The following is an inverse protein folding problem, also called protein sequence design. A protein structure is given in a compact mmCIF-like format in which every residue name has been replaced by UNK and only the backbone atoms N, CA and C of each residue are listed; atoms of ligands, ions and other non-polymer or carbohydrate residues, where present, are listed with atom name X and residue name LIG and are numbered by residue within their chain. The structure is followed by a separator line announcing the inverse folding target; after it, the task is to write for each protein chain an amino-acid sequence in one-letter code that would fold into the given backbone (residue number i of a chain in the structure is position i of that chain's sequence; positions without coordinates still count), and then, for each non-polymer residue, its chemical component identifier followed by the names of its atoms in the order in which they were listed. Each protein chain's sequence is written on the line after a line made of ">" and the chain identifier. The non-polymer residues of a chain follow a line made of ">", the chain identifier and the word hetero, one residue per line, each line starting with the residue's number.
data_IF_934000463303
#
_entry.id   IF_934000463303
#
_cell.length_a   1.000
_cell.length_b   1.000
_cell.length_c   1.000
_cell.angle_alpha   90.00
_cell.angle_beta   90.00
_cell.angle_gamma   90.00
#
_symmetry.space_group_name_H-M   'P 1'
#
loop_
_entity.id
_entity.type
_entity.pdbx_description
1 polymer ?
#
# COMPACT_ATOMS: atom_id res chain seq x y z
N UNK A 1 -22.69 12.01 -5.85
CA UNK A 1 -23.24 12.26 -7.32
C UNK A 1 -22.38 13.74 -7.51
N UNK A 2 -22.09 14.04 -8.72
CA UNK A 2 -21.22 14.82 -9.17
C UNK A 2 -22.25 15.60 -9.66
N UNK A 3 -22.51 17.22 -9.36
CA UNK A 3 -23.58 18.00 -9.70
C UNK A 3 -23.39 19.12 -10.22
N UNK A 4 -22.18 19.41 -10.41
CA UNK A 4 -21.52 20.80 -11.37
C UNK A 4 -20.61 20.62 -12.30
N UNK A 5 -20.98 21.44 -13.11
CA UNK A 5 -19.56 21.81 -14.48
C UNK A 5 -18.35 22.08 -13.80
N UNK A 6 -18.36 22.59 -12.51
CA UNK A 6 -17.10 22.84 -11.53
C UNK A 6 -16.32 21.74 -11.05
N UNK A 7 -17.45 20.64 -10.47
CA UNK A 7 -16.63 19.14 -10.17
C UNK A 7 -16.39 18.50 -11.38
N UNK A 8 -16.76 18.53 -12.32
CA UNK A 8 -16.84 17.91 -13.27
C UNK A 8 -14.91 18.42 -13.63
N UNK A 9 -15.02 20.04 -14.03
CA UNK A 9 -13.58 20.35 -14.03
C UNK A 9 -12.32 19.61 -13.30
N UNK A 10 -12.39 19.88 -12.53
CA UNK A 10 -11.81 19.61 -10.82
C UNK A 10 -11.39 18.20 -10.74
N UNK A 11 -12.36 17.54 -11.18
CA UNK A 11 -12.05 15.73 -11.50
C UNK A 11 -11.39 15.72 -12.49
N UNK A 12 -11.34 16.55 -13.95
CA UNK A 12 -10.62 16.36 -14.94
C UNK A 12 -9.42 16.85 -14.95
N UNK A 13 -9.03 17.45 -13.85
CA UNK A 13 -7.66 17.81 -13.05
C UNK A 13 -6.98 16.92 -13.26
N UNK A 14 -7.57 15.85 -12.20
CA UNK A 14 -6.71 14.64 -11.56
C UNK A 14 -7.17 13.24 -11.88
N UNK A 15 -7.86 13.30 -13.18
CA UNK A 15 -8.04 11.76 -13.35
C UNK A 15 -8.52 11.78 -15.01
N UNK A 16 -7.90 11.62 -15.69
CA UNK A 16 -8.22 11.08 -17.63
C UNK A 16 -9.29 10.54 -17.61
N UNK A 17 -10.14 9.80 -17.18
CA UNK A 17 -11.58 8.82 -17.06
C UNK A 17 -12.07 8.88 -15.78
N UNK A 18 -13.41 8.40 -15.39
CA UNK A 18 -14.26 8.42 -14.10
C UNK A 18 -15.55 6.77 -14.91
N UNK A 19 -15.44 6.38 -14.07
CA UNK A 19 -16.72 5.50 -14.17
C UNK A 19 -18.03 5.76 -13.82
N UNK A 20 -19.12 5.77 -14.56
CA UNK A 20 -20.21 6.18 -14.61
C UNK A 20 -20.65 4.94 -14.57
N UNK A 21 -21.90 4.79 -13.08
CA UNK A 21 -22.76 4.05 -12.90
C UNK A 21 -24.10 4.12 -13.57
N UNK A 22 -24.31 3.90 -14.97
CA UNK A 22 -25.45 4.12 -15.87
C UNK A 22 -27.24 4.05 -15.07
N UNK A 23 -26.85 3.06 -14.38
CA UNK A 23 -28.04 2.76 -13.86
C UNK A 23 -28.67 3.80 -12.48
N UNK A 24 -27.26 4.53 -12.01
CA UNK A 24 -27.86 5.43 -11.18
C UNK A 24 -27.41 6.69 -11.57
N UNK A 25 -27.40 7.03 -12.80
CA UNK A 25 -26.60 8.26 -12.97
C UNK A 25 -27.54 8.93 -14.31
N UNK A 26 -27.39 10.46 -14.42
CA UNK A 26 -27.96 10.95 -15.57
C UNK A 26 -26.86 10.63 -17.07
N UNK A 27 -28.12 9.94 -17.63
CA UNK A 27 -27.07 10.04 -19.01
C UNK A 27 -26.47 11.01 -19.25
N UNK A 28 -24.58 11.28 -19.62
CA UNK A 28 -23.93 11.70 -19.97
C UNK A 28 -24.74 12.72 -21.12
N UNK A 29 -24.07 13.76 -20.93
CA UNK A 29 -24.88 14.75 -22.09
C UNK A 29 -24.07 14.47 -23.52
N UNK A 30 -24.33 14.41 -24.51
CA UNK A 30 -23.74 13.63 -25.54
C UNK A 30 -22.49 14.46 -26.56
N UNK A 31 -22.52 15.70 -25.66
CA UNK A 31 -21.25 16.63 -25.87
C UNK A 31 -19.92 17.17 -25.37
N UNK A 32 -19.26 15.79 -25.09
CA UNK A 32 -17.88 16.05 -24.70
C UNK A 32 -17.01 16.13 -26.10
N UNK A 33 -17.07 16.84 -26.92
CA UNK A 33 -16.49 17.15 -27.95
C UNK A 33 -14.73 17.67 -27.89
N UNK A 34 -14.43 16.43 -27.96
CA UNK A 34 -13.01 16.91 -27.81
C UNK A 34 -12.17 15.64 -26.84
N UNK A 35 -12.84 14.64 -25.70
CA UNK A 35 -12.56 13.84 -24.82
C UNK A 35 -12.67 12.35 -25.71
N UNK A 36 -11.35 12.02 -26.15
CA UNK A 36 -11.49 10.97 -26.93
C UNK A 36 -10.93 10.12 -25.74
N UNK A 37 -11.38 8.92 -25.12
CA UNK A 37 -10.90 8.03 -24.18
C UNK A 37 -9.64 7.61 -24.38
N UNK A 38 -8.79 7.27 -24.15
CA UNK A 38 -7.83 6.47 -24.33
C UNK A 38 -7.84 4.79 -24.83
N UNK A 39 -7.71 4.51 -25.72
CA UNK A 39 -8.16 3.31 -26.72
C UNK A 39 -8.19 2.58 -25.60
N UNK A 40 -9.71 2.80 -25.25
CA UNK A 40 -9.67 0.95 -24.37
C UNK A 40 -9.26 0.12 -24.94
N UNK A 41 -8.36 -0.43 -24.50
CA UNK A 41 -8.00 -1.95 -24.96
C UNK A 41 -9.77 -2.67 -24.53
N UNK A 42 -10.61 -3.23 -25.67
CA UNK A 42 -11.68 -3.82 -24.90
C UNK A 42 -11.43 -4.27 -23.65
N UNK A 43 -12.63 -4.64 -22.89
CA UNK A 43 -12.41 -5.31 -21.28
C UNK A 43 -11.61 -7.19 -21.43
N UNK A 44 -11.97 -7.32 -22.63
CA UNK A 44 -11.76 -8.78 -23.16
C UNK A 44 -10.21 -8.86 -23.01
N UNK A 45 -9.57 -7.50 -24.18
CA UNK A 45 -8.01 -7.31 -24.09
C UNK A 45 -7.34 -7.33 -23.43
N UNK A 46 -7.84 -6.44 -22.26
CA UNK A 46 -7.44 -6.04 -21.33
C UNK A 46 -7.46 -7.50 -20.11
N UNK A 47 -8.35 -8.03 -20.30
CA UNK A 47 -8.19 -9.39 -19.85
C UNK A 47 -7.11 -10.70 -19.86
N UNK A 48 -7.12 -10.38 -21.12
CA UNK A 48 -6.41 -11.41 -21.65
C UNK A 48 -4.60 -10.73 -21.46
N UNK A 49 -4.35 -9.33 -21.39
CA UNK A 49 -3.59 -9.02 -21.25
C UNK A 49 -2.42 -9.27 -19.50
N UNK A 50 -3.96 -9.04 -19.03
CA UNK A 50 -3.87 -9.86 -17.43
C UNK A 50 -3.61 -11.04 -17.00
N UNK A 51 -4.16 -12.02 -17.73
CA UNK A 51 -3.91 -13.74 -17.75
C UNK A 51 -2.02 -13.77 -18.81
N UNK A 52 -2.05 -13.01 -19.10
CA UNK A 52 -0.24 -13.22 -19.77
C UNK A 52 0.38 -12.77 -18.76
N UNK A 53 0.16 -11.46 -17.80
CA UNK A 53 1.18 -11.22 -17.26
C UNK A 53 0.78 -11.85 -15.88
N UNK A 54 -0.07 -12.86 -15.60
CA UNK A 54 0.00 -13.37 -14.49
C UNK A 54 1.10 -15.14 -14.49
N UNK A 55 1.82 -15.05 -13.55
CA UNK A 55 2.77 -15.99 -13.51
C UNK A 55 2.38 -17.58 -12.89
N UNK A 56 0.97 -16.97 -11.87
CA UNK A 56 1.38 -17.88 -10.85
C UNK A 56 -0.23 -18.15 -10.36
N UNK A 57 -1.40 -19.23 -10.41
CA UNK A 57 -2.33 -19.35 -9.94
C UNK A 57 -2.56 -19.99 -8.88
N UNK A 58 -2.62 -18.60 -8.01
CA UNK A 58 -3.02 -18.93 -6.54
C UNK A 58 -4.48 -19.63 -5.91
N UNK A 59 -4.83 -20.70 -5.08
CA UNK A 59 -6.18 -21.34 -5.11
C UNK A 59 -6.29 -21.16 -3.43
N UNK A 60 -7.27 -20.98 -2.91
CA UNK A 60 -7.38 -21.07 -1.33
C UNK A 60 -7.30 -22.43 -0.82
N UNK A 61 -6.44 -22.95 0.13
CA UNK A 61 -6.40 -24.30 0.28
C UNK A 61 -6.34 -24.56 2.03
N UNK A 62 -7.50 -23.55 2.39
CA UNK A 62 -7.70 -23.45 3.59
C UNK A 62 -8.95 -22.45 4.14
N UNK A 63 -9.79 -23.16 4.59
CA UNK A 63 -11.31 -22.87 4.85
C UNK A 63 -11.15 -21.69 5.81
N UNK A 64 -11.83 -20.72 5.42
CA UNK A 64 -11.37 -19.67 5.89
C UNK A 64 -12.22 -19.45 7.45
N UNK A 65 -12.85 -20.37 8.25
CA UNK A 65 -12.88 -19.95 9.90
C UNK A 65 -11.59 -21.01 10.43
N UNK A 66 -10.98 -22.11 9.96
CA UNK A 66 -9.89 -22.54 10.33
C UNK A 66 -8.61 -21.57 10.23
N UNK A 67 -8.58 -20.81 9.12
CA UNK A 67 -7.30 -19.69 9.18
C UNK A 67 -7.58 -18.43 9.73
N UNK A 68 -8.60 -18.61 10.38
CA UNK A 68 -8.47 -17.19 11.34
C UNK A 68 -7.61 -17.12 12.92
N UNK A 69 -7.61 -18.19 13.42
CA UNK A 69 -6.81 -18.50 14.67
C UNK A 69 -5.53 -18.09 14.00
N UNK A 70 -4.45 -18.51 13.01
CA UNK A 70 -3.54 -18.51 12.45
C UNK A 70 -3.39 -17.11 12.41
N UNK A 71 -3.81 -16.53 11.32
CA UNK A 71 -4.01 -14.91 10.77
C UNK A 71 -3.93 -13.80 12.27
N UNK A 72 -4.66 -14.29 13.10
CA UNK A 72 -4.81 -13.54 14.47
C UNK A 72 -3.35 -13.95 15.01
N UNK A 73 -2.67 -15.10 14.94
CA UNK A 73 -1.28 -15.18 15.64
C UNK A 73 -0.55 -14.59 15.06
N UNK A 74 -0.48 -14.69 13.83
CA UNK A 74 0.34 -13.84 12.54
C UNK A 74 0.65 -12.67 12.57
N UNK A 75 -0.84 -11.81 12.99
CA UNK A 75 -1.27 -10.50 12.79
C UNK A 75 -0.43 -9.79 14.18
N UNK A 76 -0.35 -10.54 15.37
CA UNK A 76 -0.12 -9.91 16.62
C UNK A 76 0.98 -10.25 16.54
N UNK A 77 2.15 -11.05 15.97
CA UNK A 77 3.72 -11.40 16.04
C UNK A 77 3.91 -10.10 15.05
N UNK A 78 3.50 -10.13 13.90
CA UNK A 78 3.96 -8.98 12.88
C UNK A 78 4.05 -7.56 13.74
N UNK A 79 2.26 -7.46 14.15
CA UNK A 79 2.17 -5.91 14.61
C UNK A 79 3.13 -5.65 16.51
N UNK A 80 3.73 -6.70 16.90
CA UNK A 80 4.36 -6.25 17.97
C UNK A 80 5.65 -5.95 17.70
N UNK A 81 6.61 -7.10 16.52
CA UNK A 81 7.88 -6.69 15.89
C UNK A 81 7.75 -5.50 15.25
N UNK A 82 7.03 -4.99 14.38
CA UNK A 82 6.50 -3.25 13.78
C UNK A 82 6.81 -2.17 14.83
N UNK A 83 6.15 -2.65 16.08
CA UNK A 83 5.72 -1.87 17.47
C UNK A 83 7.32 -1.57 17.84
N UNK A 84 8.27 -2.88 17.94
CA UNK A 84 9.42 -2.81 18.50
C UNK A 84 10.07 -2.26 17.85
N UNK A 85 10.49 -2.56 16.74
CA UNK A 85 11.37 -1.61 15.27
C UNK A 85 11.19 0.06 15.90
N UNK A 86 10.05 0.07 15.15
CA UNK A 86 9.67 1.06 15.71
C UNK A 86 10.41 2.34 16.66
N UNK A 87 9.69 1.35 17.42
CA UNK A 87 10.24 1.98 19.25
C UNK A 87 11.77 2.60 19.08
N UNK A 88 12.33 1.12 18.65
CA UNK A 88 14.11 1.48 18.54
C UNK A 88 14.22 2.31 17.75
N UNK A 89 14.45 2.75 16.44
CA UNK A 89 14.43 4.07 15.66
C UNK A 89 14.06 5.42 16.14
N UNK A 90 12.52 5.14 16.86
CA UNK A 90 12.96 6.63 17.76
C UNK A 90 13.88 7.43 18.91
N UNK A 91 14.25 6.26 19.31
CA UNK A 91 14.76 5.89 20.36
C UNK A 91 16.50 6.17 19.87
N UNK A 92 16.95 6.30 18.67
CA UNK A 92 18.37 6.32 17.63
C UNK A 92 18.98 5.52 17.20
N UNK A 93 18.67 4.23 17.76
CA UNK A 93 18.62 2.43 17.27
C UNK A 93 18.97 2.34 15.74
N UNK A 94 19.92 1.52 15.23
CA UNK A 94 19.88 1.18 13.86
C UNK A 94 19.07 0.75 13.76
N UNK A 95 18.86 0.42 12.34
CA UNK A 95 17.64 -0.83 11.97
C UNK A 95 18.21 -1.76 11.73
N UNK A 96 17.76 -2.96 12.05
CA UNK A 96 18.12 -4.40 11.44
C UNK A 96 17.25 -4.74 10.53
N UNK A 97 17.48 -5.29 9.81
CA UNK A 97 16.36 -5.74 8.61
C UNK A 97 15.52 -7.07 8.91
N UNK A 98 17.00 -7.75 9.07
CA UNK A 98 15.99 -9.13 9.48
C UNK A 98 15.06 -8.93 10.78
N UNK A 99 15.42 -8.41 11.38
CA UNK A 99 14.23 -8.09 12.47
C UNK A 99 12.73 -8.31 12.39
N UNK A 100 12.47 -8.29 10.88
CA UNK A 100 11.57 -8.02 9.93
C UNK A 100 10.88 -8.80 9.32
N UNK A 101 12.07 -8.84 8.34
CA UNK A 101 11.85 -9.44 7.21
C UNK A 101 11.53 -11.15 7.44
N UNK A 102 12.38 -11.88 8.17
CA UNK A 102 11.62 -13.13 8.41
C UNK A 102 10.49 -13.53 9.33
N UNK A 103 9.63 -12.28 9.55
CA UNK A 103 8.33 -12.98 10.03
C UNK A 103 7.01 -12.14 8.83
N UNK A 104 7.63 -11.94 7.27
CA UNK A 104 6.75 -11.77 6.65
C UNK A 104 6.47 -13.38 6.08
N UNK A 105 6.92 -14.16 6.07
CA UNK A 105 7.14 -15.83 5.39
C UNK A 105 5.69 -16.39 5.97
N UNK A 106 5.33 -16.47 7.22
CA UNK A 106 4.32 -16.57 8.16
C UNK A 106 3.22 -16.00 7.98
N UNK A 107 2.92 -14.70 7.50
CA UNK A 107 1.96 -14.04 6.63
C UNK A 107 2.11 -14.06 5.57
N UNK A 108 2.67 -14.05 4.26
CA UNK A 108 2.68 -14.31 2.87
C UNK A 108 1.91 -15.88 3.01
N UNK A 109 2.55 -17.22 3.96
CA UNK A 109 1.91 -18.23 3.90
C UNK A 109 0.66 -18.26 4.25
N UNK A 110 -0.10 -17.02 5.36
CA UNK A 110 -1.22 -17.03 5.40
C UNK A 110 -2.40 -16.42 4.46
N UNK A 111 -1.91 -15.46 3.67
CA UNK A 111 -2.43 -15.17 2.75
C UNK A 111 -2.45 -15.78 1.57
N UNK A 112 -1.54 -16.89 1.15
CA UNK A 112 -1.45 -17.97 0.55
C UNK A 112 -2.48 -18.89 0.90
N UNK A 113 -2.80 -19.40 1.81
CA UNK A 113 -3.54 -20.50 2.09
C UNK A 113 -5.12 -19.97 2.22
N UNK A 114 -5.44 -18.53 2.63
CA UNK A 114 -6.71 -17.96 2.29
C UNK A 114 -6.30 -16.18 2.81
N UNK A 115 -6.35 -15.27 1.66
CA UNK A 115 -6.13 -14.03 1.98
C UNK A 115 -7.67 -13.08 2.58
N UNK A 116 -8.70 -13.93 2.82
CA UNK A 116 -9.59 -13.09 3.53
C UNK A 116 -9.40 -13.60 5.28
N UNK A 117 -8.65 -13.90 5.42
CA UNK A 117 -8.81 -14.27 6.90
C UNK A 117 -7.92 -12.84 7.44
N UNK A 118 -6.51 -13.20 6.81
CA UNK A 118 -5.76 -11.64 7.51
C UNK A 118 -6.16 -10.30 6.74
N UNK A 119 -6.90 -10.28 5.98
CA UNK A 119 -7.81 -8.89 5.63
C UNK A 119 -9.16 -8.69 6.93
N UNK A 120 -9.69 -10.02 7.12
CA UNK A 120 -10.53 -9.83 8.11
C UNK A 120 -9.80 -9.04 9.63
N UNK A 121 -8.89 -9.85 9.60
CA UNK A 121 -8.48 -9.70 11.22
C UNK A 121 -7.84 -8.06 11.16
N UNK A 122 -7.04 -7.90 10.19
CA UNK A 122 -6.69 -6.28 9.88
C UNK A 122 -7.58 -5.52 10.02
N UNK A 123 -8.88 -5.51 9.33
CA UNK A 123 -10.29 -4.96 9.78
C UNK A 123 -10.65 -4.90 11.01
N UNK A 124 -10.77 -5.91 11.93
CA UNK A 124 -11.44 -5.38 13.51
C UNK A 124 -10.44 -5.71 14.17
N UNK A 125 -8.87 -5.23 13.96
CA UNK A 125 -7.92 -5.12 14.77
C UNK A 125 -8.01 -3.24 14.81
N UNK A 126 -8.82 -2.86 15.33
CA UNK A 126 -8.51 -1.12 15.55
C UNK A 126 -7.53 -0.81 16.85
N UNK A 127 -6.56 -0.35 16.14
CA UNK A 127 -5.26 -0.24 17.34
C UNK A 127 -5.26 1.20 17.83
N UNK A 128 -4.53 1.43 19.17
CA UNK A 128 -4.24 2.75 20.09
C UNK A 128 -2.98 3.46 19.40
N UNK A 129 -2.40 2.81 18.43
CA UNK A 129 -1.45 3.64 17.60
C UNK A 129 -1.57 3.16 16.20
N UNK A 130 -1.50 4.60 15.40
CA UNK A 130 -2.03 4.30 13.61
C UNK A 130 -0.38 3.80 13.29
N UNK A 131 0.59 4.29 13.50
CA UNK A 131 1.67 3.98 12.21
C UNK A 131 1.99 2.55 12.44
N UNK A 132 2.28 1.48 13.56
CA UNK A 132 2.94 0.60 13.20
C UNK A 132 1.53 -0.86 12.43
N UNK A 133 0.15 0.07 12.86
CA UNK A 133 -0.78 -0.98 12.39
C UNK A 133 -0.81 -0.85 10.87
N UNK A 134 -0.76 0.66 10.04
CA UNK A 134 -0.92 1.06 8.86
C UNK A 134 0.28 0.33 8.49
N UNK A 135 1.61 0.27 9.13
CA UNK A 135 2.82 -0.75 8.24
C UNK A 135 2.37 -1.93 7.81
N UNK A 136 1.53 -2.63 8.66
CA UNK A 136 1.87 -4.10 8.75
C UNK A 136 0.13 -4.24 7.51
N UNK A 137 -0.89 -3.18 8.03
CA UNK A 137 -1.72 -3.58 6.96
C UNK A 137 -1.52 -3.11 5.58
N UNK A 138 -0.42 -2.84 5.12
CA UNK A 138 0.00 -1.80 3.86
C UNK A 138 0.60 -3.39 3.38
N UNK A 139 1.53 -3.83 4.26
CA UNK A 139 2.11 -5.46 3.90
C UNK A 139 1.27 -6.08 3.29
N UNK A 140 0.17 -6.70 4.37
CA UNK A 140 -1.06 -7.21 4.36
C UNK A 140 -1.48 -7.22 2.70
N UNK A 141 -2.59 -5.67 2.25
CA UNK A 141 -2.60 -5.59 1.18
C UNK A 141 -1.84 -5.64 -0.20
N UNK A 142 -0.77 -5.11 0.17
CA UNK A 142 0.13 -5.62 -0.79
C UNK A 142 0.25 -7.31 -1.16
N UNK A 143 0.48 -7.85 -0.41
CA UNK A 143 1.27 -9.10 -0.65
C UNK A 143 -0.64 -10.36 -0.91
N UNK A 144 -1.84 -9.31 -0.51
CA UNK A 144 -3.35 -10.18 -0.62
C UNK A 144 -3.22 -9.51 -2.45
N UNK A 145 -2.95 -8.36 -3.11
CA UNK A 145 -2.78 -7.76 -4.14
C UNK A 145 -1.80 -8.27 -5.26
N UNK A 146 -1.01 -8.69 -4.43
CA UNK A 146 0.55 -9.63 -5.24
C UNK A 146 -0.24 -10.88 -5.27
N UNK A 147 -0.66 -11.23 -4.76
CA UNK A 147 -1.47 -12.86 -4.80
C UNK A 147 -2.37 -12.60 -5.90
N UNK A 148 -3.29 -11.60 -6.15
CA UNK A 148 -4.21 -11.58 -7.20
C UNK A 148 -3.83 -11.37 -8.56
N UNK A 149 -2.84 -10.64 -8.37
CA UNK A 149 -2.10 -10.66 -9.51
C UNK A 149 -1.34 -11.60 -10.11
N UNK A 150 -0.65 -12.42 -9.46
CA UNK A 150 -0.37 -13.73 -9.71
C UNK A 150 1.27 -13.86 -10.02
N UNK A 151 1.83 -13.01 -8.77
CA UNK A 151 3.12 -12.53 -8.43
C UNK A 151 3.83 -13.65 -7.71
N UNK A 152 5.05 -14.00 -8.03
CA UNK A 152 5.57 -15.44 -7.88
C UNK A 152 6.18 -15.60 -6.39
N UNK A 153 6.02 -16.00 -5.91
CA UNK A 153 6.72 -16.05 -4.00
C UNK A 153 7.80 -14.93 -4.01
N UNK A 154 8.70 -14.65 -4.39
CA UNK A 154 9.96 -13.49 -4.21
C UNK A 154 9.63 -12.17 -4.36
N UNK A 155 8.43 -12.03 -5.44
CA UNK A 155 8.30 -10.91 -5.65
C UNK A 155 6.93 -10.33 -4.62
N UNK A 156 6.20 -11.65 -4.09
CA UNK A 156 5.17 -11.29 -3.19
C UNK A 156 6.42 -11.06 -1.88
N UNK A 157 7.07 -11.84 -1.75
CA UNK A 157 8.19 -11.54 -0.29
C UNK A 157 8.46 -9.55 -0.64
N UNK A 158 8.81 -9.34 -1.79
CA UNK A 158 9.91 -7.92 -2.30
C UNK A 158 8.54 -7.05 -1.82
N UNK A 159 7.60 -7.10 -2.53
CA UNK A 159 6.23 -6.33 -1.80
C UNK A 159 5.83 -6.32 -0.61
N UNK A 160 5.76 -7.06 0.07
CA UNK A 160 4.78 -7.04 1.31
C UNK A 160 6.14 -6.57 1.86
N UNK A 161 7.45 -6.86 1.80
CA UNK A 161 8.55 -6.09 2.73
C UNK A 161 8.45 -4.53 2.52
N UNK A 162 8.24 -4.05 1.35
CA UNK A 162 8.12 -2.74 1.05
C UNK A 162 7.38 -2.14 1.25
N UNK A 163 6.04 -2.99 1.53
CA UNK A 163 4.74 -2.16 2.50
C UNK A 163 4.62 -2.55 3.78
N UNK A 164 5.55 -2.97 4.38
CA UNK A 164 6.21 -3.03 5.58
C UNK A 164 7.24 -2.01 6.39
N UNK A 165 7.56 -1.44 5.16
CA UNK A 165 9.15 -0.42 5.52
C UNK A 165 8.64 0.59 4.71
N UNK A 166 7.61 1.10 4.13
CA UNK A 166 7.20 2.38 3.21
C UNK A 166 7.12 3.26 4.34
N UNK A 167 6.05 3.62 5.55
CA UNK A 167 6.25 4.54 6.21
C UNK A 167 7.27 4.64 7.18
N UNK A 168 8.78 3.83 7.29
CA UNK A 168 9.65 3.57 8.71
C UNK A 168 10.07 4.83 9.12
N UNK A 169 10.15 6.10 7.96
CA UNK A 169 10.96 6.51 7.97
C UNK A 169 10.04 8.04 9.39
N UNK A 170 8.56 8.08 9.08
CA UNK A 170 8.18 8.24 9.95
C UNK A 170 8.31 8.15 11.46
N UNK A 171 8.90 7.21 11.57
CA UNK A 171 9.41 7.30 13.29
C UNK A 171 10.47 8.50 13.37
N UNK A 172 10.85 9.02 12.63
CA UNK A 172 11.68 10.48 12.61
C UNK A 172 11.26 11.96 12.79
N UNK A 173 9.87 11.55 12.58
CA UNK A 173 9.01 13.16 12.63
C UNK A 173 8.64 13.32 14.13
N UNK A 174 7.93 14.21 14.68
CA UNK A 174 7.54 14.46 15.98
C UNK A 174 6.04 13.96 16.03
N UNK A 175 6.07 13.04 16.65
CA UNK A 175 4.57 12.55 17.26
C UNK A 175 3.47 13.44 17.39
N UNK A 176 3.30 14.88 17.52
CA UNK A 176 2.41 16.17 17.22
C UNK A 176 1.76 16.20 16.09
N UNK A 177 2.80 15.95 14.98
CA UNK A 177 2.53 15.94 13.66
C UNK A 177 1.82 14.72 12.73
N UNK A 178 2.11 13.51 13.61
CA UNK A 178 1.73 12.39 12.98
C UNK A 178 0.06 12.06 13.90
N UNK A 179 -0.04 12.83 14.92
CA UNK A 179 -1.46 12.50 15.57
C UNK A 179 -2.14 13.60 14.96
N UNK A 180 -1.79 14.82 14.03
CA UNK A 180 -2.56 15.82 14.12
C UNK A 180 -3.87 15.37 12.96
N UNK A 181 -4.99 15.30 13.19
CA UNK A 181 -6.00 15.86 12.33
C UNK A 181 -6.75 16.65 11.83
N UNK A 182 -6.43 17.87 11.77
CA UNK A 182 -6.87 18.92 10.80
C UNK A 182 -5.51 18.86 9.79
N UNK A 183 -5.93 19.96 8.72
CA UNK A 183 -5.27 20.01 7.75
C UNK A 183 -3.95 20.69 8.05
N UNK A 184 -2.35 20.29 7.24
CA UNK A 184 -1.39 20.69 7.56
C UNK A 184 -0.65 21.93 7.42
N UNK A 185 -0.40 22.58 7.90
CA UNK A 185 0.31 24.29 7.28
C UNK A 185 1.27 23.05 6.17
N UNK A 186 1.62 24.03 5.37
CA UNK A 186 2.59 24.07 4.73
C UNK A 186 4.41 23.82 5.25
N UNK A 187 4.53 24.40 5.92
CA UNK A 187 6.22 23.99 6.68
C UNK A 187 5.60 22.63 7.35
N UNK A 188 4.62 22.29 7.73
CA UNK A 188 4.10 21.21 8.74
C UNK A 188 4.11 19.77 7.53
N UNK A 189 3.42 20.02 6.22
CA UNK A 189 3.51 19.49 4.60
C UNK A 189 4.93 19.12 4.56
N UNK A 190 5.65 20.02 4.02
CA UNK A 190 7.33 19.72 3.98
C UNK A 190 8.10 18.70 4.89
N UNK A 191 7.70 19.10 6.12
CA UNK A 191 8.09 18.02 7.19
C UNK A 191 7.42 16.76 7.01
N UNK A 192 6.23 16.95 6.85
CA UNK A 192 5.80 15.19 6.63
C UNK A 192 6.47 14.62 5.67
N UNK A 193 6.52 15.33 4.71
CA UNK A 193 6.94 14.77 2.89
C UNK A 193 9.14 13.67 3.15
N UNK A 194 9.69 14.48 4.45
CA UNK A 194 10.85 14.27 4.07
C UNK A 194 10.86 13.16 4.74
N UNK A 195 9.71 12.46 5.48
CA UNK A 195 9.86 10.88 5.86
C UNK A 195 10.27 9.79 4.96
N UNK A 196 10.10 10.56 3.49
CA UNK A 196 10.54 9.48 2.39
C UNK A 196 12.05 9.21 2.44
N UNK A 197 12.80 10.45 3.03
CA UNK A 197 14.32 10.16 2.81
C UNK A 197 14.90 9.63 4.05
N UNK A 198 14.22 9.88 4.61
CA UNK A 198 14.37 9.46 6.62
C UNK A 198 14.47 7.91 6.11
N UNK A 199 13.45 7.30 5.51
CA UNK A 199 13.03 6.09 5.37
C UNK A 199 14.13 5.78 4.26
N UNK A 200 14.48 6.23 3.71
CA UNK A 200 15.93 5.55 2.17
C UNK A 200 17.00 5.84 3.22
N UNK A 201 17.51 6.91 4.22
CA UNK A 201 18.93 6.94 4.70
C UNK A 201 18.44 5.47 5.96
N UNK A 202 17.44 5.38 6.43
CA UNK A 202 17.83 4.26 7.40
C UNK A 202 17.36 2.89 6.74
N UNK A 203 16.97 2.25 5.48
CA UNK A 203 17.18 1.37 4.68
C UNK A 203 18.89 1.01 4.53
N UNK A 204 19.19 2.48 4.24
CA UNK A 204 20.16 2.61 3.22
C UNK A 204 21.37 1.91 4.25
N UNK A 205 21.46 2.43 5.63
CA UNK A 205 22.49 2.30 6.71
C UNK A 205 22.28 0.90 7.26
N UNK A 206 21.12 0.15 6.96
CA UNK A 206 20.40 -1.83 7.42
C UNK A 206 21.11 -2.19 6.34
N UNK A 207 22.21 -1.91 5.67
CA UNK A 207 22.81 -3.14 4.62
C UNK A 207 22.17 -3.24 3.29
N UNK A 208 22.58 -4.59 2.48
CA UNK A 208 21.80 -5.07 1.40
C UNK A 208 20.83 -5.17 1.75
N UNK A 209 19.92 -4.17 1.23
CA UNK A 209 18.36 -4.78 0.70
C UNK A 209 18.30 -4.87 -0.81
N UNK A 210 17.36 -5.23 -0.88
CA UNK A 210 16.78 -5.76 -2.42
C UNK A 210 16.85 -4.30 -2.81
N UNK A 211 17.12 -4.35 -4.21
CA UNK A 211 17.37 -2.93 -4.60
C UNK A 211 15.77 -2.13 -5.41
N UNK A 212 14.92 -3.18 -5.12
CA UNK A 212 13.11 -3.15 -5.08
C UNK A 212 12.65 -2.37 -4.27
N UNK A 213 13.00 -2.97 -3.24
CA UNK A 213 12.34 -2.56 -2.21
C UNK A 213 12.84 -1.46 -1.83
N UNK A 214 13.91 -0.56 -1.65
CA UNK A 214 14.43 0.22 -1.72
C UNK A 214 13.56 1.17 -2.41
N UNK A 215 13.69 1.07 -3.85
CA UNK A 215 13.57 1.70 -4.91
C UNK A 215 11.48 1.89 -4.19
N UNK A 216 11.45 0.75 -4.21
CA UNK A 216 9.93 1.34 -4.10
C UNK A 216 9.59 2.48 -2.66
N UNK A 217 10.00 2.35 -1.70
CA UNK A 217 10.25 2.99 -0.47
C UNK A 217 10.09 4.36 -0.99
N UNK A 218 11.33 4.75 -1.91
CA UNK A 218 11.40 5.81 -2.09
C UNK A 218 10.93 6.36 -3.25
N UNK A 219 10.13 6.30 -3.97
CA UNK A 219 9.32 6.55 -5.02
C UNK A 219 7.72 6.50 -4.82
N UNK A 220 7.22 5.46 -3.67
CA UNK A 220 6.09 5.51 -3.72
C UNK A 220 4.61 6.29 -3.48
N UNK A 221 5.33 8.32 -3.17
CA UNK A 221 4.53 9.18 -3.29
C UNK A 221 4.53 9.80 -4.80
N UNK A 222 5.32 9.37 -5.63
CA UNK A 222 5.70 9.86 -7.13
C UNK A 222 4.16 9.95 -7.54
N UNK A 223 4.34 10.62 -8.56
CA UNK A 223 2.73 10.58 -9.80
C UNK A 223 3.70 10.64 -10.90
N UNK A 224 2.35 10.22 -11.39
CA UNK A 224 3.06 10.28 -12.94
C UNK A 224 2.98 11.47 -13.37
N UNK A 225 2.30 12.26 -13.66
CA UNK A 225 2.30 13.51 -13.60
C UNK A 225 3.84 14.31 -13.15
N UNK A 226 4.16 13.67 -12.67
CA UNK A 226 5.63 14.53 -11.92
C UNK A 226 5.27 15.26 -10.72
N UNK A 227 4.17 15.91 -10.39
CA UNK A 227 3.59 16.37 -9.16
C UNK A 227 3.65 15.79 -7.71
N UNK A 228 4.54 14.64 -8.01
CA UNK A 228 4.90 13.82 -6.54
C UNK A 228 5.71 14.01 -5.75
N UNK A 229 6.27 13.06 -5.14
CA UNK A 229 7.76 13.76 -4.14
C UNK A 229 8.73 12.37 -3.63
N UNK A 230 9.75 12.18 -3.14
CA UNK A 230 10.81 13.40 -3.35
C UNK A 230 11.27 13.97 -4.73
N UNK A 231 11.22 13.41 -5.96
CA UNK A 231 11.49 14.00 -6.96
C UNK A 231 10.71 14.88 -7.67
#
# INVERSE_FOLDING_TARGET
>A
LIDSADEIERIGRYCNYVYVDIDKGMKPARNLAGFKPPRSSKPEEAADEYKKMRKTEYREVQHFLKEIPIAEAVYHDLSAKAQFVMRQLQAGYKFELGLLTKDIQPMLDSVLRNPSALLWVNRLKQAKSYLYHHLVGVSIWCAVFGRHLGLDRHELEDLAIAGLLIDLGKSKLPSELLETKRELTEEEFALMQSHVDHGVRILAQAGSLFSNVLRAVATYYERWDGSGYPM
#
